data_IF_665153498760
#
_entry.id   IF_665153498760
#
_cell.length_a   1.000
_cell.length_b   1.000
_cell.length_c   1.000
_cell.angle_alpha   90.00
_cell.angle_beta   90.00
_cell.angle_gamma   90.00
#
_symmetry.space_group_name_H-M   'P 1'
#
loop_
_entity.id
_entity.type
_entity.pdbx_description
1 polymer ?
#
# COMPACT_ATOMS: atom_id res chain seq x y z
N UNK A 1 19.63 3.93 -1.89
CA UNK A 1 18.66 5.02 -2.70
C UNK A 1 18.10 4.68 -3.65
N UNK A 2 16.94 4.89 -3.64
CA UNK A 2 16.09 4.52 -5.19
C UNK A 2 16.43 5.53 -6.73
N UNK A 3 17.08 5.32 -7.40
CA UNK A 3 17.47 6.00 -8.64
C UNK A 3 15.97 6.47 -8.96
N UNK A 4 15.87 7.08 -9.63
CA UNK A 4 14.61 7.70 -10.40
C UNK A 4 13.40 7.24 -10.35
N UNK A 5 13.11 7.07 -8.97
CA UNK A 5 11.42 6.01 -8.64
C UNK A 5 11.15 7.57 -7.68
N UNK A 6 9.86 7.60 -8.04
CA UNK A 6 9.15 9.07 -7.55
C UNK A 6 8.48 8.72 -6.63
N UNK A 7 8.27 9.20 -5.19
CA UNK A 7 7.80 8.35 -4.32
C UNK A 7 6.89 9.40 -3.76
N UNK A 8 5.58 9.21 -3.51
CA UNK A 8 4.24 9.93 -3.09
C UNK A 8 4.12 9.56 -1.95
N UNK A 9 3.23 10.12 -1.07
CA UNK A 9 2.63 10.19 -0.28
C UNK A 9 1.47 10.38 0.13
N UNK A 10 -0.23 9.83 0.46
CA UNK A 10 -1.41 10.11 0.14
C UNK A 10 -2.44 9.22 1.32
N UNK A 11 -2.97 10.00 2.11
CA UNK A 11 -3.50 10.12 3.34
C UNK A 11 -4.83 9.89 3.12
N UNK A 12 -5.20 8.92 1.58
CA UNK A 12 -6.13 7.80 1.44
C UNK A 12 -6.12 6.75 1.99
N UNK A 13 -7.74 6.65 2.80
CA UNK A 13 -7.39 5.40 3.70
C UNK A 13 -9.17 4.71 3.50
N UNK A 14 -9.92 5.21 2.29
CA UNK A 14 -11.25 4.78 2.09
C UNK A 14 -11.16 4.12 0.24
N UNK A 15 -11.83 2.94 0.44
CA UNK A 15 -11.77 2.68 -1.08
C UNK A 15 -11.86 3.74 -2.89
N UNK A 16 -12.65 4.60 -2.00
CA UNK A 16 -12.85 5.57 -2.91
C UNK A 16 -11.68 6.71 -3.11
N UNK A 17 -11.34 6.94 -1.76
CA UNK A 17 -10.58 7.60 -1.71
C UNK A 17 -9.35 7.20 -2.97
N UNK A 18 -8.68 6.14 -2.71
CA UNK A 18 -8.10 4.75 -2.89
C UNK A 18 -7.75 5.02 -4.12
N UNK A 19 -9.24 4.73 -4.73
CA UNK A 19 -9.38 4.19 -6.37
C UNK A 19 -9.41 5.58 -7.17
N UNK A 20 -9.49 6.46 -6.60
CA UNK A 20 -9.57 8.00 -7.36
C UNK A 20 -8.31 8.73 -7.26
N UNK A 21 -7.12 8.42 -6.10
CA UNK A 21 -5.64 8.49 -6.20
C UNK A 21 -4.89 7.91 -7.24
N UNK A 22 -5.42 6.02 -7.40
CA UNK A 22 -4.79 4.86 -7.95
C UNK A 22 -4.79 5.51 -9.36
N UNK A 23 -6.37 5.85 -9.74
CA UNK A 23 -6.82 6.35 -11.16
C UNK A 23 -6.25 8.20 -11.99
N UNK A 24 -5.51 8.43 -10.69
CA UNK A 24 -5.22 9.75 -10.99
C UNK A 24 -3.38 9.65 -11.35
N UNK A 25 -3.11 9.02 -10.84
CA UNK A 25 -1.53 8.01 -11.04
C UNK A 25 -1.29 7.41 -12.24
N UNK A 26 -2.68 6.83 -12.65
CA UNK A 26 -2.46 6.40 -13.88
C UNK A 26 -2.63 6.81 -15.06
N UNK A 27 -2.98 7.83 -14.87
CA UNK A 27 -2.71 9.18 -15.98
C UNK A 27 -1.28 10.16 -16.12
N UNK A 28 -0.43 9.55 -15.31
CA UNK A 28 0.83 10.16 -15.38
C UNK A 28 2.19 8.91 -16.15
N UNK A 29 2.76 9.45 -16.41
CA UNK A 29 4.16 8.36 -17.41
C UNK A 29 4.68 7.58 -15.86
N UNK A 30 5.31 6.19 -16.24
CA UNK A 30 5.95 5.41 -15.16
C UNK A 30 6.07 4.43 -15.77
N UNK A 31 6.85 3.51 -15.37
CA UNK A 31 7.21 2.41 -15.73
C UNK A 31 6.54 1.10 -14.53
N UNK A 32 6.71 1.32 -13.66
CA UNK A 32 5.22 -0.01 -12.75
C UNK A 32 5.04 0.88 -11.55
N UNK A 33 4.07 0.61 -11.38
CA UNK A 33 2.71 1.59 -10.36
C UNK A 33 3.43 0.25 -8.97
N UNK A 34 3.72 0.74 -7.88
CA UNK A 34 4.01 0.10 -6.26
C UNK A 34 2.99 0.90 -5.61
N UNK A 35 2.11 0.53 -4.79
CA UNK A 35 1.17 0.78 -3.42
C UNK A 35 1.90 0.33 -2.17
N UNK A 36 2.10 1.00 -1.12
CA UNK A 36 2.51 0.89 -0.19
C UNK A 36 0.96 0.42 0.49
N UNK A 37 0.25 0.23 1.49
CA UNK A 37 -1.34 0.51 2.03
C UNK A 37 -1.39 -0.15 3.20
N UNK A 38 -1.55 1.19 4.54
CA UNK A 38 -1.27 0.38 5.55
C UNK A 38 -2.87 0.52 5.93
N UNK A 39 -3.76 -0.44 6.50
CA UNK A 39 -4.78 -0.37 6.52
C UNK A 39 -5.34 0.33 7.84
N UNK A 40 -6.67 1.14 7.72
CA UNK A 40 -6.57 2.18 8.98
C UNK A 40 -8.14 1.29 10.05
N UNK A 41 -7.70 0.96 11.16
CA UNK A 41 -8.65 0.15 12.12
C UNK A 41 -8.95 -1.48 11.13
N UNK A 42 -9.29 -2.18 12.47
CA UNK A 42 -9.89 -4.01 12.07
C UNK A 42 -11.14 -3.58 11.62
N UNK A 43 -12.00 -2.48 12.11
CA UNK A 43 -13.37 -2.78 11.86
C UNK A 43 -13.59 -1.91 10.33
N UNK A 44 -12.88 -1.22 9.89
CA UNK A 44 -13.13 -0.59 8.50
C UNK A 44 -12.64 -1.44 7.78
N UNK A 45 -11.50 -1.94 7.97
CA UNK A 45 -10.83 -2.88 6.59
C UNK A 45 -11.58 -4.35 6.73
N UNK A 46 -12.22 -4.64 7.71
CA UNK A 46 -13.55 -5.80 7.61
C UNK A 46 -14.78 -5.40 6.98
N UNK A 47 -15.12 -4.46 7.13
CA UNK A 47 -16.18 -3.92 6.66
C UNK A 47 -16.05 -3.71 5.48
N UNK A 48 -14.77 -2.92 4.44
CA UNK A 48 -14.92 -2.53 3.43
C UNK A 48 -13.72 -3.27 2.70
N UNK A 49 -14.00 -4.91 3.23
CA UNK A 49 -12.74 -5.22 2.65
C UNK A 49 -12.69 -5.95 1.13
N UNK A 50 -13.81 -6.04 0.63
CA UNK A 50 -13.89 -6.48 -0.91
C UNK A 50 -13.40 -4.99 -2.17
N UNK A 51 -13.99 -3.91 -1.22
CA UNK A 51 -14.00 -2.73 -1.76
C UNK A 51 -12.72 -1.77 -1.65
N UNK A 52 -11.87 -2.52 -1.17
CA UNK A 52 -10.18 -2.28 -0.65
C UNK A 52 -9.22 -3.24 -1.67
N UNK A 53 -9.96 -4.25 -1.91
CA UNK A 53 -9.29 -4.98 -3.24
C UNK A 53 -9.63 -4.66 -4.47
N UNK A 54 -10.66 -4.35 -4.79
CA UNK A 54 -10.95 -3.99 -5.82
C UNK A 54 -10.31 -2.27 -6.17
N UNK A 55 -10.11 -1.34 -4.91
CA UNK A 55 -9.38 -0.29 -5.58
C UNK A 55 -7.92 -0.73 -5.17
N UNK A 56 -7.21 -1.41 -5.07
CA UNK A 56 -5.62 -1.43 -4.72
C UNK A 56 -5.38 -2.62 -6.40
N UNK A 57 -6.45 -3.42 -6.80
CA UNK A 57 -6.02 -4.34 -7.65
C UNK A 57 -5.49 -3.75 -9.14
N UNK A 58 -5.43 -2.76 -9.18
CA UNK A 58 -5.26 -2.00 -10.35
C UNK A 58 -3.51 -1.11 -10.23
N UNK A 59 -3.12 -1.54 -9.03
CA UNK A 59 -1.57 -1.51 -9.22
C UNK A 59 -0.80 -2.72 -9.59
N UNK A 60 0.46 -2.53 -10.14
CA UNK A 60 1.54 -3.24 -9.93
C UNK A 60 1.42 -4.05 -9.05
N UNK A 61 2.04 -3.82 -8.40
CA UNK A 61 2.70 -4.15 -6.66
C UNK A 61 1.78 -3.33 -5.92
N UNK A 62 1.64 -4.34 -4.86
CA UNK A 62 0.98 -4.08 -3.63
C UNK A 62 1.48 -4.72 -2.74
N UNK A 63 1.89 -3.58 -1.70
CA UNK A 63 2.56 -3.74 0.04
C UNK A 63 1.78 -3.88 0.88
N UNK A 64 1.10 -4.96 1.37
CA UNK A 64 0.11 -4.43 3.08
C UNK A 64 0.79 -4.71 3.93
N UNK A 65 1.00 -3.31 4.67
CA UNK A 65 1.48 -3.16 6.15
C UNK A 65 0.68 -3.43 6.85
N UNK A 66 0.87 -3.86 8.19
CA UNK A 66 -0.04 -4.11 9.74
C UNK A 66 -1.53 -3.09 9.70
N UNK A 67 -2.53 -3.78 9.50
CA UNK A 67 -3.73 -2.85 10.48
C UNK A 67 -2.83 -1.81 11.18
N UNK A 68 -3.56 -0.54 11.12
CA UNK A 68 -2.93 0.73 12.15
C UNK A 68 -4.49 0.49 12.88
N UNK A 69 -4.71 -0.16 13.96
CA UNK A 69 -5.09 -0.69 15.16
C UNK A 69 -6.04 0.91 15.27
N UNK A 70 -5.56 2.06 15.93
CA UNK A 70 -6.02 3.54 16.46
C UNK A 70 -5.68 2.64 17.89
N UNK A 71 -7.43 2.71 18.35
CA UNK A 71 -7.58 2.66 19.45
C UNK A 71 -8.40 0.97 19.99
N UNK A 72 -8.59 0.70 18.50
CA UNK A 72 -9.24 -1.11 18.43
C UNK A 72 -8.52 -2.13 18.68
N UNK A 73 -8.94 -3.22 19.17
CA UNK A 73 -8.52 -4.69 19.68
C UNK A 73 -8.64 -5.29 18.57
N UNK A 74 -7.36 -6.13 18.12
CA UNK A 74 -7.65 -7.14 17.38
C UNK A 74 -8.66 -8.57 17.28
N UNK A 75 -9.68 -8.50 16.69
CA UNK A 75 -10.37 -9.87 17.17
C UNK A 75 -10.25 -11.07 16.44
N UNK A 76 -9.44 -10.59 15.81
CA UNK A 76 -9.05 -12.01 14.44
C UNK A 76 -10.25 -12.19 13.24
N UNK A 77 -10.80 -11.38 12.86
CA UNK A 77 -11.68 -11.42 11.70
C UNK A 77 -11.41 -10.62 11.14
N UNK A 78 -10.45 -10.13 10.74
CA UNK A 78 -9.72 -9.77 9.42
C UNK A 78 -7.59 -9.60 9.84
N UNK A 79 -7.19 -9.42 8.76
CA UNK A 79 -5.48 -9.24 8.85
C UNK A 79 -5.30 -9.14 7.37
N UNK A 80 -3.98 -7.90 7.68
CA UNK A 80 -3.27 -7.19 6.62
C UNK A 80 -3.22 -8.56 5.60
N UNK A 81 -2.55 -9.86 6.01
CA UNK A 81 -2.36 -10.72 5.32
C UNK A 81 -2.99 -11.30 4.51
N UNK A 82 -4.64 -11.56 5.36
CA UNK A 82 -5.75 -11.88 4.35
C UNK A 82 -6.05 -10.70 3.31
N UNK A 83 -5.86 -9.81 3.35
CA UNK A 83 -6.25 -8.37 2.41
C UNK A 83 -5.15 -8.45 1.29
N UNK A 84 -3.85 -8.77 1.60
CA UNK A 84 -2.53 -8.99 0.29
C UNK A 84 -3.24 -10.87 -0.27
N UNK A 85 -3.31 -11.59 0.17
CA UNK A 85 -3.64 -12.62 -0.80
C UNK A 85 -5.03 -12.74 -1.22
N UNK A 86 -6.14 -11.97 -1.05
CA UNK A 86 -7.09 -11.53 -1.93
C UNK A 86 -6.67 -10.61 -3.11
N UNK A 87 -5.99 -9.65 -2.52
CA UNK A 87 -5.47 -9.05 -4.04
C UNK A 87 -5.16 -10.12 -5.02
N UNK A 88 -4.01 -10.58 -4.19
CA UNK A 88 -3.06 -11.49 -5.18
C UNK A 88 -4.02 -12.61 -6.05
N UNK A 89 -4.88 -12.82 -5.21
CA UNK A 89 -5.84 -13.69 -6.64
C UNK A 89 -6.27 -13.19 -7.58
N UNK A 90 -6.57 -11.96 -7.60
CA UNK A 90 -6.91 -11.19 -8.95
C UNK A 90 -5.80 -11.17 -10.08
N UNK A 91 -4.65 -11.61 -9.80
CA UNK A 91 -3.52 -11.40 -10.65
C UNK A 91 -2.62 -10.57 -10.60
N UNK A 92 -2.83 -9.55 -9.33
CA UNK A 92 -2.26 -8.13 -9.14
C UNK A 92 -0.45 -9.02 -8.48
N UNK A 93 0.61 -8.74 -8.38
CA UNK A 93 1.41 -8.89 -7.04
C UNK A 93 1.29 -8.18 -5.90
N UNK A 94 0.67 -8.91 -4.84
CA UNK A 94 0.35 -8.43 -3.75
C UNK A 94 0.75 -9.17 -2.61
N UNK A 95 1.57 -8.72 -1.53
CA UNK A 95 1.72 -9.45 -0.21
C UNK A 95 2.06 -8.61 0.97
N UNK A 96 2.26 -9.38 1.84
CA UNK A 96 2.26 -8.59 3.06
C UNK A 96 3.52 -8.76 4.03
N UNK A 97 3.81 -7.49 4.33
CA UNK A 97 4.83 -7.60 5.17
C UNK A 97 5.05 -6.88 6.33
N UNK A 98 5.26 -7.68 7.91
CA UNK A 98 5.54 -7.01 9.09
C UNK A 98 5.72 -5.70 9.41
N UNK A 99 6.35 -5.41 9.03
CA UNK A 99 7.84 -4.27 9.72
C UNK A 99 7.70 -3.15 8.55
N UNK A 100 8.13 -1.99 8.78
CA UNK A 100 8.41 -0.75 8.05
C UNK A 100 9.62 -1.00 7.28
N UNK A 101 10.48 -1.31 8.29
CA UNK A 101 11.99 -2.07 7.61
C UNK A 101 12.41 -2.96 6.46
N UNK A 102 11.23 -3.95 6.93
CA UNK A 102 10.97 -5.28 5.74
C UNK A 102 10.62 -4.52 4.18
N UNK A 103 9.35 -3.81 4.35
CA UNK A 103 8.59 -2.81 3.41
C UNK A 103 10.10 -2.25 2.68
N UNK A 104 10.75 -1.60 3.14
CA UNK A 104 11.54 -0.28 2.93
C UNK A 104 12.80 -1.41 2.00
N UNK A 105 13.29 -2.43 2.68
CA UNK A 105 14.51 -3.36 2.40
C UNK A 105 14.16 -3.67 1.24
N UNK A 106 12.75 -4.03 1.25
CA UNK A 106 12.35 -5.24 -0.07
C UNK A 106 12.12 -3.89 -1.33
N UNK A 107 11.57 -2.51 -0.72
CA UNK A 107 11.29 -1.63 -2.14
C UNK A 107 12.97 -1.02 -3.05
N UNK A 108 14.00 -1.25 -1.89
CA UNK A 108 15.43 -0.36 -2.14
C UNK A 108 15.61 -1.46 -2.93
N UNK A 109 15.39 -3.25 -2.88
CA UNK A 109 16.06 -4.30 -4.05
C UNK A 109 14.98 -4.24 -4.96
N UNK A 110 13.62 -4.03 -5.38
CA UNK A 110 12.81 -4.20 -5.99
C UNK A 110 12.54 -3.24 -7.04
N UNK A 111 12.58 -1.73 -6.32
CA UNK A 111 11.76 -1.17 -7.20
C UNK A 111 12.90 -0.94 -8.13
N UNK A 112 12.42 -0.28 -9.33
CA UNK A 112 13.49 0.17 -11.04
C UNK A 112 13.30 1.68 -10.84
N UNK A 113 14.45 1.80 -11.73
CA UNK A 113 14.44 2.92 -12.56
C UNK A 113 12.66 3.54 -13.29
N UNK A 114 12.78 4.74 -12.77
CA UNK A 114 11.08 5.48 -13.61
C UNK A 114 9.84 4.94 -12.85
N UNK A 115 9.52 3.73 -12.00
CA UNK A 115 8.92 3.13 -11.10
C UNK A 115 8.29 4.41 -10.07
N UNK A 116 6.86 4.39 -10.17
CA UNK A 116 6.00 5.08 -9.48
C UNK A 116 5.61 4.50 -7.97
N UNK A 117 6.34 5.20 -6.72
CA UNK A 117 5.49 4.38 -5.21
C UNK A 117 4.76 5.23 -4.73
N UNK A 118 3.68 4.73 -4.25
CA UNK A 118 2.65 5.56 -3.44
C UNK A 118 1.96 5.18 -2.08
N UNK A 119 2.56 5.69 -0.92
CA UNK A 119 2.43 4.92 0.44
C UNK A 119 1.13 6.00 0.95
N UNK A 120 0.16 4.87 0.99
CA UNK A 120 -1.22 5.47 1.23
C UNK A 120 -1.92 4.55 2.67
N UNK A 121 -2.08 5.68 3.32
CA UNK A 121 -2.92 5.64 4.62
C UNK A 121 -3.16 6.55 5.71
N UNK A 122 -3.88 6.60 6.69
CA UNK A 122 -4.11 7.56 7.53
C UNK A 122 -3.36 7.58 8.98
N UNK A 123 -2.17 6.60 9.15
CA UNK A 123 -1.79 6.55 10.16
C UNK A 123 -0.28 6.47 9.80
N UNK A 124 1.04 6.15 9.61
CA UNK A 124 2.25 6.39 9.86
C UNK A 124 3.21 5.77 8.93
N UNK A 125 2.33 5.30 8.01
CA UNK A 125 2.92 4.39 6.71
C UNK A 125 3.69 5.71 5.84
N UNK A 126 3.34 7.14 5.82
CA UNK A 126 4.32 8.25 5.38
C UNK A 126 5.83 8.11 5.89
N UNK A 127 6.14 7.56 6.75
CA UNK A 127 7.43 7.13 7.22
C UNK A 127 8.63 6.85 6.44
N UNK A 128 7.39 5.55 5.53
CA UNK A 128 8.38 4.69 4.60
C UNK A 128 8.80 5.47 3.39
N UNK A 129 7.96 6.33 3.23
CA UNK A 129 8.67 7.21 2.13
C UNK A 129 9.75 8.58 2.15
N UNK A 130 9.82 9.29 3.80
CA UNK A 130 10.77 10.04 3.99
C UNK A 130 12.03 8.88 4.31
N UNK A 131 11.61 8.08 4.67
CA UNK A 131 12.95 6.82 4.53
C UNK A 131 13.69 7.10 3.69
N UNK A 132 13.20 6.41 2.55
CA UNK A 132 13.55 5.64 1.59
C UNK A 132 13.94 7.15 0.48
N UNK A 133 13.80 8.24 0.66
CA UNK A 133 13.97 9.47 0.18
C UNK A 133 15.74 9.72 1.17
N UNK A 134 15.40 9.74 2.22
CA UNK A 134 16.77 10.05 3.06
C UNK A 134 18.16 8.98 2.63
N UNK A 135 17.95 7.71 2.35
CA UNK A 135 18.50 7.01 2.13
C UNK A 135 19.41 6.79 0.62
#
# INVERSE_FOLDING_TARGET
ILDNVKVMDDYAHHPTEIAATLKAAKNTSYNELWCVFQPHTYSRTYALFDEFVDALKVCDHVIVADIYAAREKDTGLVSARQLAEKIAETGTDAFYLPSFDDIENYLLKNCKKNDLLITMGAGNVYSIGNDLIKK
#
